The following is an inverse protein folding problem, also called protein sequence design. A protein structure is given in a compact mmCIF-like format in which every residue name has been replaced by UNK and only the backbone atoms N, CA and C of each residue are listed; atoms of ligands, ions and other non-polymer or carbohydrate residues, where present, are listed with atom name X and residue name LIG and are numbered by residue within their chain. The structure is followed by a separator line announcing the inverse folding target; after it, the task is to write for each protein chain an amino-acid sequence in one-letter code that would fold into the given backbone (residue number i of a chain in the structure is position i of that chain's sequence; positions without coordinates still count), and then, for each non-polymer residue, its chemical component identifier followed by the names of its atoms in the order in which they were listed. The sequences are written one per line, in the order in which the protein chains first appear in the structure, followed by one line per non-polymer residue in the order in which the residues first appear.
data_IF_810619855272
#
_entry.id   IF_810619855272
#
_cell.length_a   1.000
_cell.length_b   1.000
_cell.length_c   1.000
_cell.angle_alpha   90.00
_cell.angle_beta   90.00
_cell.angle_gamma   90.00
#
_symmetry.space_group_name_H-M   'P 1'
#
loop_
_entity.id
_entity.type
_entity.pdbx_description
1 polymer ?
#
# COMPACT_ATOMS: atom_id res chain seq x y z
N UNK A 1 23.29 61.17 -7.80
CA UNK A 1 24.23 60.72 -7.36
C UNK A 1 23.64 59.37 -6.73
N UNK A 2 24.15 58.09 -7.36
CA UNK A 2 23.77 56.89 -7.35
C UNK A 2 24.48 56.07 -6.11
N UNK A 3 22.83 55.29 -5.69
CA UNK A 3 23.57 54.20 -4.80
C UNK A 3 22.55 53.14 -5.12
N UNK A 4 22.96 52.06 -5.72
CA UNK A 4 22.32 51.03 -5.78
C UNK A 4 21.99 49.97 -4.09
N UNK A 5 21.30 49.65 -3.85
CA UNK A 5 21.22 48.09 -3.44
C UNK A 5 20.86 47.15 -3.55
N UNK A 6 22.51 46.11 -3.29
CA UNK A 6 22.41 45.17 -4.05
C UNK A 6 21.25 43.57 -3.22
N UNK A 7 20.36 43.35 -3.87
CA UNK A 7 19.50 42.05 -2.88
C UNK A 7 20.58 41.24 -2.69
N UNK A 8 20.77 40.83 -1.11
CA UNK A 8 21.32 40.27 -0.40
C UNK A 8 20.88 38.79 -0.65
N UNK A 9 21.32 38.01 -1.57
CA UNK A 9 21.09 36.43 -2.30
C UNK A 9 21.91 36.19 -0.98
N UNK A 10 20.97 35.44 0.25
CA UNK A 10 22.02 34.22 1.14
C UNK A 10 21.45 33.34 0.04
N UNK A 11 22.86 32.64 -0.12
CA UNK A 11 22.79 30.91 -0.86
C UNK A 11 21.60 30.60 -0.10
N UNK A 12 20.28 30.02 -0.12
CA UNK A 12 19.89 29.25 0.53
C UNK A 12 20.63 27.84 0.50
N UNK A 13 21.21 27.38 1.80
CA UNK A 13 22.24 25.99 2.27
C UNK A 13 21.71 24.79 1.23
N UNK A 14 22.64 24.21 0.69
CA UNK A 14 22.29 23.22 0.07
C UNK A 14 22.64 21.60 0.63
N UNK A 15 21.53 21.47 1.76
CA UNK A 15 21.96 20.76 2.95
C UNK A 15 20.29 20.51 2.34
N UNK A 16 19.26 20.64 1.95
CA UNK A 16 17.68 20.03 1.81
C UNK A 16 17.83 19.62 0.75
N UNK A 17 18.91 18.85 -0.08
CA UNK A 17 18.77 17.72 -1.06
C UNK A 17 18.92 16.17 0.01
N UNK A 18 18.41 15.93 0.89
CA UNK A 18 17.84 15.09 1.22
C UNK A 18 16.77 14.62 0.01
N UNK A 19 17.60 13.29 -0.29
CA UNK A 19 17.34 12.60 -1.74
C UNK A 19 15.41 12.32 -1.54
N UNK A 20 14.80 13.18 -2.26
CA UNK A 20 13.20 12.89 -2.42
C UNK A 20 13.26 11.70 -2.94
N UNK A 21 14.01 10.99 -3.35
CA UNK A 21 13.61 9.42 -3.95
C UNK A 21 13.31 8.56 -2.86
N UNK A 22 13.05 8.31 -1.04
CA UNK A 22 13.05 7.75 -0.72
C UNK A 22 11.63 8.41 0.79
N UNK A 23 11.07 9.43 0.21
CA UNK A 23 10.01 9.79 0.78
C UNK A 23 8.49 9.65 0.20
N UNK A 24 7.22 9.03 0.65
CA UNK A 24 6.20 8.21 0.06
C UNK A 24 5.61 10.08 0.53
N UNK A 25 4.63 10.36 -0.75
CA UNK A 25 3.66 11.29 -0.73
C UNK A 25 2.62 10.68 -0.90
N UNK A 26 1.04 10.99 0.12
CA UNK A 26 -0.09 10.98 -0.12
C UNK A 26 -0.90 11.54 -0.12
N UNK A 27 -1.67 11.17 -1.62
CA UNK A 27 -2.22 12.26 -2.28
C UNK A 27 -3.98 12.17 -1.88
N UNK A 28 -4.65 12.80 -1.28
CA UNK A 28 -6.22 12.29 -1.13
C UNK A 28 -6.84 12.31 -2.54
N UNK A 29 -7.78 11.48 -2.95
CA UNK A 29 -8.42 11.55 -3.93
C UNK A 29 -10.21 12.00 -3.32
N UNK A 30 -10.41 13.04 -3.39
CA UNK A 30 -12.09 13.19 -3.60
C UNK A 30 -12.79 13.14 -4.31
N UNK A 31 -13.84 13.16 -4.10
CA UNK A 31 -15.30 13.13 -4.73
C UNK A 31 -15.91 14.76 -5.22
N UNK A 32 -16.09 14.80 -5.95
CA UNK A 32 -17.74 16.01 -6.28
C UNK A 32 -18.76 15.58 -6.28
N UNK A 33 -19.66 16.77 -6.11
CA UNK A 33 -20.66 16.46 -5.49
C UNK A 33 -21.83 16.31 -6.36
N UNK A 34 -21.45 16.02 -7.82
CA UNK A 34 -21.89 15.75 -8.86
C UNK A 34 -21.23 14.47 -9.41
N UNK A 35 -20.50 13.80 -8.98
CA UNK A 35 -19.72 12.57 -9.52
C UNK A 35 -18.39 12.85 -9.31
N UNK A 36 -17.97 12.15 -9.63
CA UNK A 36 -15.88 12.43 -10.43
C UNK A 36 -14.88 12.57 -9.40
N UNK A 37 -13.45 12.39 -9.76
CA UNK A 37 -12.77 12.51 -8.57
C UNK A 37 -11.63 12.88 -9.30
N UNK A 38 -10.85 13.86 -7.90
CA UNK A 38 -9.58 14.72 -7.86
C UNK A 38 -8.67 14.73 -7.12
N UNK A 39 -7.51 14.80 -7.79
CA UNK A 39 -6.59 14.81 -6.36
C UNK A 39 -6.08 16.10 -6.44
N UNK A 40 -6.30 17.03 -7.69
CA UNK A 40 -6.56 18.75 -7.40
C UNK A 40 -7.59 19.34 -7.95
N UNK A 41 -8.33 20.19 -7.71
CA UNK A 41 -9.83 20.60 -8.29
C UNK A 41 -9.47 21.06 -9.30
N UNK A 42 -8.54 21.24 -9.60
CA UNK A 42 -8.21 22.32 -11.45
C UNK A 42 -8.23 20.84 -12.31
N UNK A 43 -8.37 19.60 -12.33
CA UNK A 43 -8.40 18.79 -12.48
C UNK A 43 -9.13 17.04 -11.88
N UNK A 44 -10.73 17.46 -12.12
CA UNK A 44 -11.26 16.35 -11.99
C UNK A 44 -11.85 15.24 -13.14
N UNK A 45 -11.93 14.15 -13.20
CA UNK A 45 -12.40 12.83 -13.42
C UNK A 45 -13.25 12.06 -13.36
N UNK A 46 -14.47 11.48 -14.66
CA UNK A 46 -15.05 10.98 -14.28
C UNK A 46 -15.05 9.53 -13.83
N UNK A 47 -14.17 9.19 -13.81
CA UNK A 47 -13.95 7.76 -13.52
C UNK A 47 -12.43 7.79 -12.70
N UNK A 48 -12.28 6.88 -11.44
CA UNK A 48 -11.01 6.54 -10.82
C UNK A 48 -10.08 6.27 -11.56
N UNK A 49 -10.51 5.43 -13.00
CA UNK A 49 -9.69 4.31 -14.11
C UNK A 49 -8.79 6.02 -15.16
N UNK A 50 -10.02 6.54 -15.23
CA UNK A 50 -9.61 7.75 -16.04
C UNK A 50 -8.42 8.81 -15.22
N UNK A 51 -8.77 9.12 -14.06
CA UNK A 51 -7.37 9.68 -12.91
C UNK A 51 -6.06 8.97 -12.76
N UNK A 52 -6.24 7.33 -12.39
CA UNK A 52 -5.09 6.76 -12.89
C UNK A 52 -4.43 6.87 -14.05
N UNK A 53 -4.80 7.04 -15.23
CA UNK A 53 -4.54 6.98 -16.18
C UNK A 53 -3.53 8.08 -16.94
N UNK A 54 -4.22 9.21 -16.28
CA UNK A 54 -3.72 10.44 -16.59
C UNK A 54 -2.33 10.78 -15.70
N UNK A 55 -2.47 10.36 -14.37
CA UNK A 55 -1.26 10.18 -13.44
C UNK A 55 -0.76 9.74 -14.17
N UNK A 56 -0.90 8.61 -14.64
CA UNK A 56 0.50 7.93 -14.82
C UNK A 56 1.28 8.34 -16.11
N UNK A 57 0.35 8.95 -17.13
CA UNK A 57 1.20 9.97 -18.46
C UNK A 57 1.96 11.21 -17.80
N UNK A 58 1.48 11.76 -17.22
CA UNK A 58 1.68 12.97 -16.43
C UNK A 58 2.02 13.29 -14.90
N UNK A 59 2.49 13.85 -14.39
CA UNK A 59 2.91 14.35 -13.21
C UNK A 59 1.46 15.09 -12.49
N UNK A 60 1.67 16.18 -13.33
CA UNK A 60 0.70 17.47 -13.52
C UNK A 60 0.01 17.82 -12.13
N UNK A 61 1.54 18.37 -11.21
CA UNK A 61 2.03 18.10 -9.92
C UNK A 61 1.93 17.48 -8.68
N UNK A 62 1.78 16.35 -9.21
CA UNK A 62 2.57 15.47 -8.15
C UNK A 62 3.85 15.50 -8.08
N UNK A 63 4.65 15.05 -7.00
CA UNK A 63 6.30 15.13 -6.96
C UNK A 63 6.47 13.87 -8.15
N UNK A 64 5.82 12.99 -8.42
CA UNK A 64 6.14 12.13 -9.45
C UNK A 64 4.89 11.41 -10.49
N UNK A 65 4.65 10.72 -11.12
CA UNK A 65 3.42 9.98 -12.17
C UNK A 65 3.72 8.63 -11.62
N UNK A 66 2.38 8.55 -11.05
CA UNK A 66 1.81 6.83 -11.24
C UNK A 66 2.62 6.32 -12.09
N UNK A 67 3.87 4.80 -10.94
CA UNK A 67 4.15 3.93 -12.26
C UNK A 67 3.53 2.89 -11.96
N UNK A 68 3.74 1.61 -11.11
CA UNK A 68 3.03 0.10 -10.75
C UNK A 68 2.46 0.45 -9.91
N UNK A 69 1.56 -0.49 -9.41
CA UNK A 69 0.72 -0.78 -8.54
C UNK A 69 1.12 -1.43 -7.66
N UNK A 70 1.40 -1.32 -6.54
CA UNK A 70 1.35 -2.31 -4.96
C UNK A 70 1.31 -2.89 -5.37
N UNK A 71 1.92 -4.34 -5.43
CA UNK A 71 1.42 -5.87 -4.95
C UNK A 71 0.90 -5.79 -4.02
N UNK A 72 -0.35 -6.61 -3.84
CA UNK A 72 -0.53 -6.96 -2.44
C UNK A 72 0.14 -8.40 -1.97
N UNK A 73 0.56 -7.83 -0.86
CA UNK A 73 1.50 -9.69 -0.32
C UNK A 73 0.97 -9.88 0.20
N UNK A 74 -0.11 -9.97 1.06
CA UNK A 74 -1.14 -10.72 2.03
C UNK A 74 -2.15 -10.70 1.37
N UNK A 75 -2.33 -12.60 1.25
CA UNK A 75 -3.70 -13.05 0.66
C UNK A 75 -4.77 -12.29 2.36
N UNK A 76 -5.62 -11.99 1.69
CA UNK A 76 -7.12 -11.71 3.35
C UNK A 76 -6.99 -12.43 4.13
N UNK A 77 -6.38 -12.21 5.40
CA UNK A 77 -6.58 -12.58 6.80
C UNK A 77 -7.73 -13.32 6.25
N UNK A 78 -7.88 -14.79 6.10
CA UNK A 78 -9.32 -15.84 6.03
C UNK A 78 -9.94 -15.51 7.31
N UNK A 79 -10.94 -14.78 7.62
CA UNK A 79 -11.70 -15.00 8.42
C UNK A 79 -12.01 -16.31 9.16
N UNK A 80 -11.10 -17.18 9.84
CA UNK A 80 -11.44 -18.58 9.57
C UNK A 80 -12.39 -18.77 10.77
N UNK A 81 -13.56 -19.36 10.44
CA UNK A 81 -14.29 -19.55 11.13
C UNK A 81 -15.96 -18.63 11.36
N UNK A 82 -16.82 -18.62 10.13
CA UNK A 82 -17.82 -17.92 10.10
C UNK A 82 -18.90 -19.03 10.88
N UNK A 83 -19.44 -18.05 11.84
CA UNK A 83 -20.63 -18.06 12.96
C UNK A 83 -20.92 -20.08 13.60
N UNK A 84 -20.38 -20.67 12.97
CA UNK A 84 -20.28 -21.81 13.36
C UNK A 84 -19.08 -22.59 14.17
N UNK A 85 -19.53 -23.11 15.53
CA UNK A 85 -18.96 -23.63 16.12
C UNK A 85 -17.58 -24.81 15.45
N UNK A 86 -17.42 -24.74 14.60
CA UNK A 86 -16.83 -25.88 13.72
C UNK A 86 -15.41 -25.77 13.75
N UNK A 87 -14.92 -25.94 15.03
CA UNK A 87 -13.19 -26.33 15.14
C UNK A 87 -12.74 -27.44 14.92
N UNK A 88 -13.34 -29.06 14.78
CA UNK A 88 -13.21 -30.07 14.64
C UNK A 88 -12.64 -30.37 13.29
N UNK A 89 -11.40 -31.08 13.02
CA UNK A 89 -11.18 -31.32 12.05
C UNK A 89 -11.05 -32.92 12.18
N UNK A 90 -11.20 -33.56 10.70
CA UNK A 90 -10.38 -35.26 10.92
C UNK A 90 -8.91 -34.73 10.91
N UNK A 91 -8.55 -35.26 12.00
CA UNK A 91 -7.04 -36.17 12.47
C UNK A 91 -6.07 -36.68 11.04
N UNK A 92 -6.72 -37.05 10.34
CA UNK A 92 -6.20 -37.94 9.40
C UNK A 92 -6.17 -37.05 7.93
N UNK A 93 -7.02 -35.27 8.07
CA UNK A 93 -6.58 -34.36 7.14
C UNK A 93 -5.53 -33.65 7.42
N UNK A 94 -4.96 -34.38 8.62
CA UNK A 94 -3.50 -33.43 8.44
C UNK A 94 -2.39 -34.24 9.03
N UNK A 95 -1.20 -33.81 7.56
CA UNK A 95 -0.32 -34.91 7.38
C UNK A 95 1.05 -34.33 8.23
N UNK A 96 1.37 -34.72 9.37
CA UNK A 96 2.66 -34.00 9.95
C UNK A 96 3.71 -34.53 9.06
N UNK A 97 4.78 -33.92 9.05
CA UNK A 97 5.85 -33.91 8.45
C UNK A 97 7.20 -33.32 8.96
N UNK A 98 7.53 -32.66 9.88
CA UNK A 98 8.83 -32.42 10.49
C UNK A 98 8.48 -31.69 11.32
N UNK A 99 9.04 -31.92 12.52
CA UNK A 99 8.85 -31.55 13.79
C UNK A 99 9.59 -30.05 13.51
N UNK A 100 9.51 -28.79 14.15
CA UNK A 100 9.92 -27.68 14.14
C UNK A 100 10.51 -26.84 15.41
N UNK A 101 10.20 -27.72 16.85
CA UNK A 101 10.66 -26.85 17.90
C UNK A 101 9.44 -27.83 18.97
N UNK A 102 10.48 -27.76 20.65
CA UNK A 102 10.18 -28.43 21.28
C UNK A 102 10.37 -27.50 22.48
N UNK A 103 9.68 -27.22 23.75
CA UNK A 103 10.22 -26.50 24.55
C UNK A 103 8.95 -26.74 26.04
N UNK A 104 8.95 -25.77 26.83
CA UNK A 104 7.96 -26.44 27.40
C UNK A 104 6.38 -26.08 27.06
N UNK A 105 5.92 -25.99 26.13
CA UNK A 105 4.54 -25.59 25.87
C UNK A 105 4.00 -27.22 24.83
N UNK A 106 5.30 -28.17 24.99
CA UNK A 106 5.21 -29.60 24.13
C UNK A 106 5.79 -29.67 22.75
N UNK A 107 5.54 -30.49 22.00
CA UNK A 107 6.16 -30.46 20.79
C UNK A 107 5.68 -29.81 19.11
N UNK A 108 6.15 -28.79 18.61
CA UNK A 108 5.63 -28.01 17.64
C UNK A 108 6.06 -29.00 16.08
N UNK A 109 4.88 -29.29 15.51
CA UNK A 109 4.93 -29.61 13.71
C UNK A 109 4.61 -28.71 12.94
N UNK A 110 5.57 -29.27 11.68
CA UNK A 110 5.01 -28.84 10.69
C UNK A 110 4.16 -29.76 10.18
N UNK A 111 3.23 -29.33 9.16
CA UNK A 111 2.50 -30.28 8.38
C UNK A 111 1.74 -29.63 7.06
N UNK A 112 0.77 -30.56 6.26
CA UNK A 112 0.26 -30.21 5.52
C UNK A 112 -1.61 -30.86 5.85
N UNK A 113 -2.20 -29.52 5.87
CA UNK A 113 -4.03 -29.80 5.77
C UNK A 113 -4.34 -30.47 4.34
N UNK A 114 -4.70 -31.67 4.67
CA UNK A 114 -5.54 -32.29 3.16
C UNK A 114 -7.31 -31.56 2.77
N UNK A 115 -7.11 -30.49 3.62
CA UNK A 115 -8.59 -29.82 3.89
C UNK A 115 -9.37 -29.65 2.39
N UNK A 116 -10.07 -30.27 1.75
CA UNK A 116 -11.41 -30.08 0.93
C UNK A 116 -11.99 -29.05 1.59
N UNK A 117 -11.69 -28.03 0.88
CA UNK A 117 -12.44 -27.01 0.59
C UNK A 117 -14.02 -27.48 0.03
N UNK A 118 -15.19 -27.38 1.51
CA UNK A 118 -15.92 -27.81 0.37
C UNK A 118 -16.96 -26.29 0.21
N UNK A 119 -17.32 -26.28 -0.67
CA UNK A 119 -18.25 -25.15 -1.58
C UNK A 119 -19.69 -25.03 -0.78
#
# INVERSE_FOLDING_TARGET
MEKKAEPNYSPRSDKDRIREEDCVKHYRIRQLDQGGYFIARRRPFSTLQDLITHYTNDADGLCVQLTQPCVKCDAPQTSTFTYDDQWEIDRRSILFIKQIGAGQFGEVGFGVSSSHYKH
#
